data_IF_340390692777
#
_entry.id   IF_340390692777
#
_cell.length_a   1.000
_cell.length_b   1.000
_cell.length_c   1.000
_cell.angle_alpha   90.00
_cell.angle_beta   90.00
_cell.angle_gamma   90.00
#
_symmetry.space_group_name_H-M   'P 1'
#
loop_
_entity.id
_entity.type
_entity.pdbx_description
1 polymer ?
#
# COMPACT_ATOMS: atom_id res chain seq x y z
N UNK A 1 -17.27 -11.93 -16.43
CA UNK A 1 -16.67 -12.59 -15.46
C UNK A 1 -16.29 -11.82 -13.88
N UNK A 2 -17.18 -12.09 -13.49
CA UNK A 2 -17.16 -11.30 -12.07
C UNK A 2 -15.89 -11.72 -11.19
N UNK A 3 -15.47 -10.55 -10.95
CA UNK A 3 -13.81 -10.54 -10.26
C UNK A 3 -14.15 -11.20 -8.90
N UNK A 4 -13.09 -12.44 -8.22
CA UNK A 4 -13.82 -12.75 -7.16
C UNK A 4 -13.06 -11.31 -5.78
N UNK A 5 -14.31 -10.68 -5.68
CA UNK A 5 -13.58 -9.77 -4.46
C UNK A 5 -13.27 -10.50 -3.18
N UNK A 6 -12.02 -10.64 -3.27
CA UNK A 6 -10.67 -11.26 -2.29
C UNK A 6 -10.47 -10.62 -1.47
N UNK A 7 -11.54 -10.37 -0.48
CA UNK A 7 -11.19 -9.67 0.90
C UNK A 7 -9.88 -9.96 1.14
N UNK A 8 -9.09 -9.42 1.36
CA UNK A 8 -7.41 -9.58 1.82
C UNK A 8 -7.43 -8.72 3.32
N UNK A 9 -7.25 -9.60 4.04
CA UNK A 9 -6.59 -9.29 5.82
C UNK A 9 -6.17 -7.73 5.39
N UNK A 10 -6.11 -6.72 6.38
CA UNK A 10 -5.66 -5.68 6.42
C UNK A 10 -4.13 -5.98 7.17
N UNK A 11 -4.14 -6.98 8.34
CA UNK A 11 -2.57 -7.39 8.73
C UNK A 11 -2.27 -8.52 7.88
N UNK A 12 -2.68 -9.21 6.92
CA UNK A 12 -1.88 -9.87 5.74
C UNK A 12 -1.14 -8.92 4.86
N UNK A 13 -1.90 -7.84 4.34
CA UNK A 13 -1.35 -6.41 3.46
C UNK A 13 0.14 -6.10 4.08
N UNK A 14 -0.27 -5.23 5.57
CA UNK A 14 0.97 -5.23 6.24
C UNK A 14 2.18 -5.57 6.72
N UNK A 15 1.73 -7.20 6.91
CA UNK A 15 3.13 -8.02 7.31
C UNK A 15 3.70 -8.54 5.20
N UNK A 16 3.29 -8.62 4.16
CA UNK A 16 3.39 -8.50 3.02
C UNK A 16 4.41 -7.08 2.12
N UNK A 17 3.79 -6.26 2.76
CA UNK A 17 4.70 -4.85 2.61
C UNK A 17 6.04 -5.19 3.54
N UNK A 18 5.96 -5.41 4.18
CA UNK A 18 7.03 -5.51 5.70
C UNK A 18 8.29 -6.73 5.29
N UNK A 19 7.62 -7.49 4.81
CA UNK A 19 8.36 -8.83 4.15
C UNK A 19 9.15 -8.52 3.03
N UNK A 20 8.17 -7.57 1.65
CA UNK A 20 9.02 -6.97 0.83
C UNK A 20 10.30 -6.35 0.82
N UNK A 21 9.91 -5.30 1.91
CA UNK A 21 10.93 -4.11 2.37
C UNK A 21 12.13 -5.15 2.90
N UNK A 22 11.89 -6.19 3.86
CA UNK A 22 13.15 -6.40 4.59
C UNK A 22 13.90 -7.34 3.50
N UNK A 23 12.90 -8.31 2.54
CA UNK A 23 13.40 -9.06 1.20
C UNK A 23 14.73 -7.82 0.33
N UNK A 24 14.24 -6.88 0.05
CA UNK A 24 14.95 -6.20 -1.06
C UNK A 24 15.37 -5.17 -0.69
N UNK A 25 15.18 -4.75 1.24
CA UNK A 25 15.99 -3.35 1.14
C UNK A 25 16.98 -3.78 2.63
N UNK A 26 16.37 -4.81 3.19
CA UNK A 26 17.23 -5.58 4.50
C UNK A 26 17.02 -4.56 5.50
N UNK A 27 17.55 -4.91 6.73
CA UNK A 27 16.67 -4.64 8.05
C UNK A 27 17.29 -3.28 8.49
N UNK A 28 18.55 -2.60 8.05
CA UNK A 28 18.86 -1.40 8.20
C UNK A 28 18.11 0.00 7.26
N UNK A 29 17.53 -0.22 6.19
CA UNK A 29 16.33 0.64 5.61
C UNK A 29 15.20 0.30 5.98
N UNK A 30 14.63 -0.89 6.43
CA UNK A 30 13.59 -0.85 7.14
C UNK A 30 13.34 -0.48 8.42
N UNK A 31 14.29 -0.24 9.19
CA UNK A 31 14.40 0.54 10.58
C UNK A 31 13.80 1.88 10.21
N UNK A 32 13.93 2.47 9.05
CA UNK A 32 13.85 3.89 8.70
C UNK A 32 12.37 4.02 8.43
N UNK A 33 11.70 3.23 7.45
CA UNK A 33 10.41 3.45 7.06
C UNK A 33 8.92 3.60 7.78
N UNK A 34 9.04 3.75 8.77
CA UNK A 34 7.81 4.01 9.68
C UNK A 34 6.68 3.82 8.86
N UNK A 35 6.27 2.46 8.85
CA UNK A 35 5.28 2.24 7.68
C UNK A 35 3.98 2.07 8.84
N UNK A 36 2.58 2.97 8.07
CA UNK A 36 1.93 2.99 9.02
C UNK A 36 0.85 3.05 8.23
N UNK A 37 -0.76 1.83 8.18
CA UNK A 37 -1.62 1.80 7.09
C UNK A 37 -2.91 2.79 7.93
N UNK A 38 -3.19 3.89 7.42
CA UNK A 38 -3.58 4.61 8.07
C UNK A 38 -5.48 4.25 7.41
N UNK A 39 -5.71 3.39 6.24
CA UNK A 39 -7.32 3.22 5.30
C UNK A 39 -6.98 2.34 4.38
N UNK A 40 -7.70 1.05 4.32
CA UNK A 40 -7.87 0.24 3.41
C UNK A 40 -9.35 -0.20 3.02
N UNK A 41 -9.67 0.17 1.77
CA UNK A 41 -11.08 -0.47 1.52
C UNK A 41 -10.73 -1.33 -0.08
N UNK A 42 -11.12 -2.71 0.56
CA UNK A 42 -11.05 -3.75 -0.18
C UNK A 42 -11.96 -3.84 -1.23
N UNK A 43 -13.22 -2.83 -1.25
CA UNK A 43 -14.54 -3.00 -2.12
C UNK A 43 -14.07 -1.95 -3.08
N UNK A 44 -13.84 -0.80 -2.75
CA UNK A 44 -12.85 -0.44 -3.19
C UNK A 44 -11.58 0.11 -4.15
N UNK A 45 -10.73 -0.98 -3.62
CA UNK A 45 -9.48 -1.05 -4.49
C UNK A 45 -8.42 -0.12 -3.77
N UNK A 46 -9.02 0.60 -2.78
CA UNK A 46 -8.19 1.82 -2.44
C UNK A 46 -7.06 1.19 -0.95
N UNK A 47 -5.79 1.76 -0.78
CA UNK A 47 -5.56 2.01 0.69
C UNK A 47 -4.79 3.04 0.73
N UNK A 48 -4.65 3.55 2.05
CA UNK A 48 -3.25 4.81 2.27
C UNK A 48 -2.43 4.20 3.35
N UNK A 49 -1.30 4.13 2.73
CA UNK A 49 -0.11 4.39 3.85
C UNK A 49 0.60 5.31 3.91
N UNK A 50 1.04 5.18 5.29
CA UNK A 50 2.12 6.57 5.79
C UNK A 50 3.03 5.83 6.01
N UNK A 51 4.41 6.54 5.52
CA UNK A 51 5.78 6.20 6.12
C UNK A 51 6.96 7.69 6.38
N UNK A 52 7.90 7.71 6.48
CA UNK A 52 9.03 7.95 6.31
C UNK A 52 9.49 9.08 5.40
N UNK A 53 9.05 10.56 5.36
CA UNK A 53 9.78 11.55 3.96
C UNK A 53 10.56 10.48 3.48
N UNK A 54 11.70 9.93 3.98
CA UNK A 54 13.30 9.84 3.38
C UNK A 54 12.79 8.23 2.63
N UNK A 55 11.77 7.32 2.66
CA UNK A 55 11.88 6.01 2.61
C UNK A 55 10.63 5.78 1.74
N UNK A 56 9.80 6.78 1.15
CA UNK A 56 8.73 7.16 0.23
C UNK A 56 8.95 5.78 -0.77
N UNK A 57 9.90 6.18 -1.65
CA UNK A 57 10.65 5.36 -2.68
C UNK A 57 11.03 4.01 -2.63
N UNK A 58 11.25 3.45 -1.36
CA UNK A 58 11.49 2.35 -0.39
C UNK A 58 9.86 1.66 -0.84
N UNK A 59 8.78 2.30 0.12
CA UNK A 59 7.72 1.38 0.42
C UNK A 59 7.01 1.52 -0.96
N UNK A 60 7.15 2.72 -2.30
CA UNK A 60 7.14 2.11 -3.23
C UNK A 60 7.13 1.68 -4.46
N UNK A 61 8.39 1.09 -4.16
CA UNK A 61 9.37 -0.10 -4.79
C UNK A 61 8.33 -1.31 -4.49
N UNK A 62 8.74 -1.54 -2.93
CA UNK A 62 8.33 -2.81 -1.95
C UNK A 62 7.20 -3.10 -2.36
N UNK A 63 6.17 -1.95 -2.40
CA UNK A 63 4.49 -2.44 -3.13
C UNK A 63 4.34 -3.25 -4.34
N UNK A 64 5.01 -2.47 -5.11
CA UNK A 64 5.19 -3.13 -6.88
C UNK A 64 5.53 -4.24 -7.15
N UNK A 65 6.70 -4.80 -6.12
CA UNK A 65 7.52 -5.94 -6.31
C UNK A 65 6.15 -7.03 -5.31
N UNK A 66 5.48 -6.88 -4.75
CA UNK A 66 4.46 -7.73 -4.46
C UNK A 66 3.38 -8.18 -5.45
N UNK A 67 3.71 -9.82 -6.05
CA UNK A 67 2.54 -10.01 -7.11
C UNK A 67 1.70 -11.09 -6.16
N UNK A 68 1.63 -11.48 -4.80
CA UNK A 68 1.01 -12.16 -4.24
C UNK A 68 0.63 -11.87 -2.72
N UNK A 69 -0.74 -11.76 -2.22
CA UNK A 69 -0.54 -11.91 -0.97
C UNK A 69 -2.07 -13.07 -0.78
N UNK A 70 -1.44 -13.75 0.41
CA UNK A 70 -1.98 -14.64 0.46
C UNK A 70 -2.75 -16.27 -0.40
N UNK A 71 -2.05 -16.22 -0.96
CA UNK A 71 -2.17 -17.27 -2.31
C UNK A 71 -2.90 -16.64 -3.05
N UNK A 72 -3.22 -14.94 -3.41
CA UNK A 72 -4.11 -14.48 -4.07
C UNK A 72 -2.88 -13.30 -5.01
N UNK A 73 -2.95 -13.53 -6.04
CA UNK A 73 -2.38 -12.58 -7.50
C UNK A 73 -3.10 -11.15 -7.16
N UNK A 74 -1.85 -10.32 -6.83
CA UNK A 74 -2.28 -8.87 -7.15
C UNK A 74 -1.17 -7.94 -7.68
N UNK A 75 -1.84 -6.75 -7.70
CA UNK A 75 -1.20 -5.54 -8.04
C UNK A 75 -1.32 -5.10 -7.51
N UNK A 76 -0.23 -4.20 -6.64
CA UNK A 76 -0.10 -3.08 -5.89
C UNK A 76 0.43 -1.85 -6.67
N UNK A 77 -0.44 -0.88 -6.70
CA UNK A 77 -0.01 0.46 -7.47
C UNK A 77 0.06 1.89 -7.04
N UNK A 78 1.10 1.96 -6.40
CA UNK A 78 1.38 3.63 -6.34
C UNK A 78 0.50 4.54 -7.14
N UNK A 79 -0.59 5.05 -6.69
CA UNK A 79 -1.37 6.22 -7.39
C UNK A 79 -0.66 7.81 -6.82
N UNK A 80 -0.96 8.00 -6.33
CA UNK A 80 -0.75 9.38 -5.83
C UNK A 80 -0.12 9.25 -4.07
N UNK A 81 1.07 10.55 -3.74
CA UNK A 81 1.78 10.46 -2.54
C UNK A 81 0.93 12.33 -2.07
N UNK A 82 1.64 12.52 -1.05
CA UNK A 82 0.63 13.68 -0.64
C UNK A 82 1.74 13.48 1.13
N UNK A 83 2.62 14.71 1.62
CA UNK A 83 2.56 15.16 2.66
C UNK A 83 1.83 15.24 3.82
N UNK A 84 0.34 15.45 3.69
CA UNK A 84 -0.29 15.44 4.41
C UNK A 84 -1.69 14.70 4.58
N UNK A 85 -2.11 13.89 5.57
CA UNK A 85 -3.55 13.13 5.43
C UNK A 85 -4.73 13.70 4.72
N UNK A 86 -4.78 15.27 5.02
CA UNK A 86 -6.11 15.79 4.59
C UNK A 86 -5.83 15.86 2.86
N UNK A 87 -4.60 16.49 2.32
CA UNK A 87 -4.75 16.06 0.98
C UNK A 87 -5.20 15.14 0.23
N UNK A 88 -4.08 13.90 0.76
CA UNK A 88 -4.41 12.38 0.58
C UNK A 88 -5.84 12.29 0.27
N UNK A 89 -6.55 12.22 1.32
CA UNK A 89 -8.19 12.23 1.64
C UNK A 89 -8.92 12.75 0.84
N UNK A 90 -8.73 14.06 0.14
CA UNK A 90 -9.37 14.84 -0.89
C UNK A 90 -9.26 14.11 -2.20
N UNK A 91 -7.84 14.00 -2.22
CA UNK A 91 -7.59 13.48 -3.81
C UNK A 91 -8.01 11.67 -3.52
N UNK A 92 -8.20 10.87 -2.86
CA UNK A 92 -9.21 9.52 -2.80
C UNK A 92 -10.56 10.14 -3.34
N UNK A 93 -11.47 11.25 -2.89
CA UNK A 93 -12.39 11.25 -2.76
C UNK A 93 -12.91 11.79 -4.49
N UNK A 94 -11.56 12.44 -4.82
CA UNK A 94 -11.99 13.12 -6.42
C UNK A 94 -11.75 12.08 -7.27
N UNK A 95 -11.12 10.83 -6.94
CA UNK A 95 -10.68 9.64 -7.80
C UNK A 95 -12.07 8.49 -8.00
N UNK A 96 -12.23 8.49 -6.76
CA UNK A 96 -14.04 7.81 -6.59
C UNK A 96 -15.16 8.41 -7.26
N UNK A 97 -14.49 10.00 -7.78
CA UNK A 97 -15.94 10.43 -7.98
C UNK A 97 -16.26 10.52 -9.75
N UNK A 98 -14.96 9.85 -10.45
CA UNK A 98 -14.73 10.24 -11.91
C UNK A 98 -14.41 9.24 -12.58
N UNK A 99 -15.38 8.34 -12.05
CA UNK A 99 -15.52 6.74 -12.47
C UNK A 99 -16.63 6.75 -12.75
#
# INVERSE_FOLDING_TARGET
MKENDVVLDQREIVNSVWTSIWKYFGLKEASKVGLWLLDINNVEGFGIVRCSHQTKEIVMSSLTLITEISGNKVILSPIKTSGTIRSIKKIKELMLTKE
#
